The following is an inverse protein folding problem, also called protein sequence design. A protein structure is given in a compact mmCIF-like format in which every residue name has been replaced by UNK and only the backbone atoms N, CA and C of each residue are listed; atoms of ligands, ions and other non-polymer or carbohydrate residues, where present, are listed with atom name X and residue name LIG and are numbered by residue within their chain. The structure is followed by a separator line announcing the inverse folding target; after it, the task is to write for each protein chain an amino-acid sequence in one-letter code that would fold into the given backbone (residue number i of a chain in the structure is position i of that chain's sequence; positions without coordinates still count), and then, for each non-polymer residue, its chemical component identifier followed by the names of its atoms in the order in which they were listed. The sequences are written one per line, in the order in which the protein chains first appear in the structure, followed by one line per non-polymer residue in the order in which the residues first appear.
data_IF_147198428725
#
_entry.id   IF_147198428725
#
_cell.length_a   1.000
_cell.length_b   1.000
_cell.length_c   1.000
_cell.angle_alpha   90.00
_cell.angle_beta   90.00
_cell.angle_gamma   90.00
#
_symmetry.space_group_name_H-M   'P 1'
#
loop_
_entity.id
_entity.type
_entity.pdbx_description
1 polymer ?
#
# COMPACT_ATOMS: atom_id res chain seq x y z
N UNK A 1 -35.09 18.91 -15.43
CA UNK A 1 -34.61 17.96 -14.48
C UNK A 1 -35.76 17.27 -14.98
N UNK A 2 -37.09 17.08 -15.69
CA UNK A 2 -38.02 16.30 -15.80
C UNK A 2 -37.77 15.66 -16.21
N UNK A 3 -36.72 15.82 -18.01
CA UNK A 3 -36.00 15.12 -18.77
C UNK A 3 -35.25 13.75 -17.98
N UNK A 4 -34.71 13.96 -17.00
CA UNK A 4 -34.07 12.51 -15.91
C UNK A 4 -34.88 11.93 -15.05
N UNK A 5 -35.75 12.28 -14.50
CA UNK A 5 -36.81 11.91 -13.70
C UNK A 5 -37.24 10.85 -14.22
N UNK A 6 -37.77 10.18 -13.40
CA UNK A 6 -38.91 8.70 -13.59
C UNK A 6 -40.69 9.81 -13.46
N UNK A 7 -41.25 8.85 -14.31
CA UNK A 7 -42.72 9.62 -14.61
C UNK A 7 -43.33 8.92 -13.32
N UNK A 8 -42.63 7.69 -12.49
CA UNK A 8 -42.94 6.84 -11.50
C UNK A 8 -42.49 6.85 -10.00
N UNK A 9 -42.09 8.07 -9.47
CA UNK A 9 -40.68 8.09 -8.99
C UNK A 9 -41.22 7.22 -7.84
N UNK A 10 -39.97 6.75 -6.59
CA UNK A 10 -40.26 5.74 -5.44
C UNK A 10 -40.34 6.57 -4.53
N UNK A 11 -41.37 6.31 -3.98
CA UNK A 11 -42.41 7.28 -2.94
C UNK A 11 -41.66 6.99 -1.20
N UNK A 12 -41.22 5.64 -1.25
CA UNK A 12 -40.52 5.02 0.19
C UNK A 12 -38.98 5.75 -0.17
N UNK A 13 -38.35 5.87 -1.00
CA UNK A 13 -36.77 6.87 -1.61
C UNK A 13 -37.26 7.92 -0.98
N UNK A 14 -38.05 8.18 -1.67
CA UNK A 14 -38.49 10.04 -1.35
C UNK A 14 -38.95 10.18 0.12
N UNK A 15 -39.56 9.62 0.84
CA UNK A 15 -39.56 9.56 2.34
C UNK A 15 -38.35 9.41 2.89
N UNK A 16 -37.27 8.44 2.77
CA UNK A 16 -35.98 8.18 3.30
C UNK A 16 -35.69 9.15 2.75
N UNK A 17 -35.32 10.24 1.84
CA UNK A 17 -34.48 11.39 2.34
C UNK A 17 -34.83 12.80 2.87
N UNK A 18 -36.59 12.54 2.87
CA UNK A 18 -36.96 13.46 3.79
C UNK A 18 -36.60 13.43 5.64
N UNK A 19 -36.49 11.84 5.58
CA UNK A 19 -36.00 11.61 7.28
C UNK A 19 -34.55 11.71 7.04
N UNK A 20 -33.97 11.68 6.18
CA UNK A 20 -32.20 12.07 6.26
C UNK A 20 -32.19 13.41 6.30
N UNK A 21 -32.69 14.22 6.42
CA UNK A 21 -32.41 16.11 6.14
C UNK A 21 -33.78 16.41 7.54
N UNK A 22 -34.26 15.36 7.94
CA UNK A 22 -34.34 16.26 8.88
C UNK A 22 -33.82 15.55 10.54
N UNK A 23 -33.10 13.96 10.08
CA UNK A 23 -32.24 13.92 10.85
C UNK A 23 -30.82 15.13 10.81
N UNK A 24 -30.16 15.17 9.72
CA UNK A 24 -29.66 16.25 9.17
C UNK A 24 -29.36 17.64 10.11
N UNK A 25 -30.80 18.28 10.37
CA UNK A 25 -31.47 19.64 10.65
C UNK A 25 -31.39 19.52 12.39
N UNK A 26 -31.57 18.27 12.85
CA UNK A 26 -31.42 17.85 14.13
C UNK A 26 -29.79 17.63 15.01
N UNK A 27 -28.82 17.31 13.68
CA UNK A 27 -27.83 17.17 14.14
C UNK A 27 -27.15 16.38 14.80
N UNK A 28 -26.07 16.68 15.70
CA UNK A 28 -25.54 15.16 16.13
C UNK A 28 -25.47 13.62 15.76
N UNK A 29 -26.11 13.38 14.59
CA UNK A 29 -25.91 12.12 13.60
C UNK A 29 -24.54 11.53 13.28
N UNK A 30 -23.43 12.21 13.54
CA UNK A 30 -21.69 11.66 13.92
C UNK A 30 -21.31 11.68 14.87
N UNK A 31 -21.80 12.05 16.17
CA UNK A 31 -21.26 12.14 16.99
C UNK A 31 -20.71 10.54 17.60
N UNK A 32 -21.71 9.59 17.31
CA UNK A 32 -20.88 7.91 17.38
C UNK A 32 -20.13 7.71 16.39
N UNK A 33 -20.54 7.96 15.63
CA UNK A 33 -19.82 7.82 14.50
C UNK A 33 -17.89 8.53 14.33
N UNK A 34 -18.18 9.63 15.14
CA UNK A 34 -17.09 10.70 15.04
C UNK A 34 -16.11 9.42 16.36
N UNK A 35 -16.61 8.55 17.58
CA UNK A 35 -16.48 8.45 18.66
C UNK A 35 -15.54 7.28 18.23
N UNK A 36 -16.40 6.01 17.40
CA UNK A 36 -16.23 5.18 16.70
C UNK A 36 -14.56 5.37 16.10
N UNK A 37 -14.62 6.02 15.10
CA UNK A 37 -13.37 6.76 14.22
C UNK A 37 -12.33 7.06 15.27
N UNK A 38 -12.58 7.59 16.18
CA UNK A 38 -11.51 8.05 17.14
C UNK A 38 -10.87 6.82 17.83
N UNK A 39 -11.49 5.86 18.27
CA UNK A 39 -11.13 4.53 18.75
C UNK A 39 -10.27 3.75 18.49
N UNK A 40 -11.04 3.51 16.89
CA UNK A 40 -9.60 3.15 15.92
C UNK A 40 -8.88 3.42 15.55
N UNK A 41 -8.74 4.80 15.14
CA UNK A 41 -7.44 5.34 14.95
C UNK A 41 -6.39 5.72 16.52
N UNK A 42 -7.07 5.56 17.72
CA UNK A 42 -6.03 5.55 18.68
C UNK A 42 -5.68 4.08 18.74
N UNK A 43 -6.05 3.04 18.69
CA UNK A 43 -5.94 1.67 18.93
C UNK A 43 -4.61 1.44 17.70
N UNK A 44 -4.79 1.62 16.30
CA UNK A 44 -4.37 1.73 15.19
C UNK A 44 -2.91 2.39 15.49
N UNK A 45 -2.65 3.80 16.20
CA UNK A 45 -1.68 4.26 16.39
C UNK A 45 -0.58 3.72 17.71
N UNK A 46 -1.13 2.91 18.65
CA UNK A 46 -0.74 2.49 20.05
C UNK A 46 -0.29 1.13 19.74
N UNK A 47 -1.03 0.88 19.36
CA UNK A 47 -0.71 -0.65 19.27
C UNK A 47 -0.61 -1.53 18.13
N UNK A 48 -0.53 -1.06 16.95
CA UNK A 48 -0.27 -1.73 15.70
C UNK A 48 1.32 -1.68 15.27
N UNK A 49 2.12 -2.18 14.46
CA UNK A 49 3.34 -1.90 14.59
C UNK A 49 3.79 -2.10 12.68
N UNK A 50 2.73 -2.85 12.23
CA UNK A 50 3.04 -3.10 10.88
C UNK A 50 1.74 -1.77 9.57
N UNK A 51 0.55 -2.03 10.38
CA UNK A 51 -0.71 -0.97 10.19
C UNK A 51 -0.54 0.40 10.91
N UNK A 52 -0.52 1.37 9.56
CA UNK A 52 -0.75 2.49 9.95
C UNK A 52 -2.08 3.19 9.36
N UNK A 53 -2.25 4.53 9.81
CA UNK A 53 -3.32 5.15 9.39
C UNK A 53 -2.91 6.13 8.47
N UNK A 54 -3.46 6.53 7.40
CA UNK A 54 -3.12 8.10 6.82
C UNK A 54 -3.71 8.97 7.13
N UNK A 55 -2.38 10.24 7.73
CA UNK A 55 -2.90 10.77 8.71
C UNK A 55 -1.77 11.89 8.02
N UNK A 56 -1.76 13.11 9.19
CA UNK A 56 -0.51 14.54 9.06
C UNK A 56 0.83 13.37 9.35
N UNK A 57 0.81 12.75 9.93
CA UNK A 57 2.40 11.93 10.38
C UNK A 57 2.70 11.07 9.48
N UNK A 58 1.75 10.40 8.57
CA UNK A 58 2.13 9.48 7.75
C UNK A 58 1.87 9.79 6.16
N UNK A 59 1.41 11.15 5.67
CA UNK A 59 1.28 11.18 4.14
C UNK A 59 2.49 12.06 3.84
N UNK A 60 3.88 12.16 4.41
CA UNK A 60 4.92 12.77 4.03
C UNK A 60 4.93 13.46 3.03
N UNK A 61 5.57 13.80 1.94
CA UNK A 61 6.08 14.40 1.20
C UNK A 61 4.65 15.04 0.56
N UNK A 62 3.73 14.33 0.47
CA UNK A 62 2.34 14.70 -0.17
C UNK A 62 1.74 15.73 0.93
N UNK A 63 1.74 15.46 2.00
CA UNK A 63 1.59 16.36 3.41
C UNK A 63 0.84 18.01 2.62
N UNK A 64 2.21 18.61 2.04
CA UNK A 64 1.96 19.51 1.18
C UNK A 64 0.16 19.62 0.51
N UNK A 65 0.36 18.94 -0.29
CA UNK A 65 -0.81 18.62 -1.07
C UNK A 65 -1.71 18.10 -0.57
N UNK A 66 -2.02 18.43 0.58
CA UNK A 66 -3.39 17.86 1.82
C UNK A 66 -3.86 18.93 1.97
N UNK A 67 -5.38 19.22 1.74
CA UNK A 67 -6.02 19.99 2.69
C UNK A 67 -6.38 19.66 3.83
N UNK A 68 -7.11 18.42 3.55
CA UNK A 68 -7.65 18.06 5.41
C UNK A 68 -7.93 16.31 5.20
N UNK A 69 -7.80 16.11 6.54
CA UNK A 69 -7.62 14.40 6.08
C UNK A 69 -9.46 14.38 7.09
N UNK A 70 -10.35 13.58 6.01
CA UNK A 70 -12.10 13.36 6.75
C UNK A 70 -11.59 12.38 7.74
N UNK A 71 -12.26 13.03 9.13
CA UNK A 71 -12.06 12.16 10.26
C UNK A 71 -12.80 10.94 10.04
N UNK A 72 -14.09 10.59 9.22
CA UNK A 72 -14.40 9.49 9.49
C UNK A 72 -14.25 8.55 7.86
N UNK A 73 -13.37 8.45 7.43
CA UNK A 73 -12.67 7.77 6.08
C UNK A 73 -11.44 7.68 6.63
N UNK A 74 -11.03 6.37 7.38
CA UNK A 74 -10.13 5.55 7.65
C UNK A 74 -9.09 4.81 6.71
N UNK A 75 -8.32 5.45 5.91
CA UNK A 75 -7.18 5.14 5.28
C UNK A 75 -6.27 3.78 5.98
N UNK A 76 -6.28 2.99 5.92
CA UNK A 76 -5.18 1.80 6.30
C UNK A 76 -4.40 1.24 5.62
N UNK A 77 -2.74 1.84 5.89
CA UNK A 77 -1.16 1.80 5.39
C UNK A 77 -1.25 0.31 5.53
N UNK A 78 -1.35 -0.74 4.45
CA UNK A 78 -1.18 -1.92 4.61
C UNK A 78 -0.04 -3.04 3.60
N UNK A 79 0.90 -1.41 3.46
CA UNK A 79 1.96 -2.21 2.16
C UNK A 79 3.05 -3.39 2.53
N UNK A 80 3.38 -3.19 4.74
CA UNK A 80 3.87 -3.88 4.95
C UNK A 80 2.97 -5.10 5.56
N UNK A 81 2.06 -5.52 5.29
CA UNK A 81 1.48 -6.79 5.53
C UNK A 81 1.21 -7.70 5.03
N UNK A 82 1.92 -8.73 5.27
CA UNK A 82 2.28 -10.29 3.93
C UNK A 82 1.87 -11.35 5.25
N UNK A 83 0.56 -12.47 5.24
CA UNK A 83 0.68 -13.36 5.89
C UNK A 83 0.10 -14.71 5.42
N UNK A 84 0.56 -15.69 5.69
CA UNK A 84 -0.08 -17.16 5.33
C UNK A 84 -1.03 -17.06 6.32
N UNK A 85 -2.67 -17.58 5.66
CA UNK A 85 -3.85 -17.47 6.24
C UNK A 85 -3.83 -19.58 6.16
N UNK A 86 -4.16 -19.57 7.57
CA UNK A 86 -4.20 -21.32 7.34
C UNK A 86 -5.64 -21.68 6.55
N UNK A 87 -5.71 -22.37 5.90
CA UNK A 87 -7.08 -23.33 5.36
C UNK A 87 -7.81 -23.97 5.96
N UNK A 88 -8.71 -23.11 6.56
CA UNK A 88 -9.96 -23.41 7.13
C UNK A 88 -11.29 -22.56 8.02
N UNK A 89 -10.84 -21.06 7.77
CA UNK A 89 -11.90 -20.68 8.35
C UNK A 89 -12.63 -19.58 7.44
N UNK A 90 -13.51 -20.77 6.90
CA UNK A 90 -15.13 -19.91 5.91
C UNK A 90 -14.85 -19.43 5.02
N UNK A 91 -15.56 -20.15 3.56
CA UNK A 91 -16.46 -20.24 2.86
C UNK A 91 -15.52 -20.34 1.34
N UNK A 92 -16.12 -20.72 0.44
CA UNK A 92 -15.89 -20.88 -0.98
C UNK A 92 -14.29 -20.33 -1.97
N UNK A 93 -13.70 -21.09 -2.41
CA UNK A 93 -12.49 -20.41 -3.06
C UNK A 93 -13.71 -19.62 -4.45
N UNK A 94 -13.22 -18.29 -4.27
CA UNK A 94 -13.15 -17.54 -5.91
C UNK A 94 -12.21 -17.91 -5.98
N UNK A 95 -12.06 -18.32 -7.69
CA UNK A 95 -11.44 -18.64 -8.79
C UNK A 95 -10.40 -17.12 -9.37
N UNK A 96 -9.71 -16.95 -8.97
CA UNK A 96 -8.08 -16.19 -9.41
C UNK A 96 -6.80 -16.33 -8.09
N UNK A 97 -6.19 -17.51 -8.37
CA UNK A 97 -4.77 -17.06 -7.38
C UNK A 97 -4.41 -17.61 -6.13
N UNK A 98 -3.98 -18.68 -6.09
CA UNK A 98 -2.71 -18.86 -4.87
C UNK A 98 -3.32 -18.23 -3.47
N UNK A 99 -3.89 -19.86 -2.91
CA UNK A 99 -3.56 -19.66 -1.47
C UNK A 99 -4.17 -18.43 -0.65
N UNK A 100 -5.02 -18.92 0.81
CA UNK A 100 -5.51 -18.26 1.72
C UNK A 100 -4.14 -17.43 2.01
N UNK A 101 -3.84 -16.25 1.40
CA UNK A 101 -2.56 -15.33 1.89
C UNK A 101 -2.99 -14.00 1.51
N UNK A 102 -2.68 -13.48 2.34
CA UNK A 102 -2.17 -11.83 2.25
C UNK A 102 -1.38 -11.27 1.80
N UNK A 103 -1.38 -11.02 0.52
CA UNK A 103 -0.14 -10.19 0.17
C UNK A 103 0.00 -8.40 -0.39
N UNK A 104 -1.04 -8.34 -0.27
CA UNK A 104 -1.80 -6.97 -0.48
C UNK A 104 -3.10 -6.57 -0.02
N UNK A 105 -3.34 -5.18 0.08
CA UNK A 105 -4.62 -4.70 0.45
C UNK A 105 -5.93 -5.12 -0.05
N UNK A 106 -5.50 -6.21 -1.22
CA UNK A 106 -7.28 -6.83 -1.75
C UNK A 106 -7.11 -7.93 -0.60
N UNK A 107 -6.19 -8.69 -0.41
CA UNK A 107 -6.33 -9.28 0.32
C UNK A 107 -6.14 -9.24 1.79
N UNK A 108 -5.91 -8.42 2.65
CA UNK A 108 -6.19 -7.64 3.90
C UNK A 108 -7.57 -7.56 3.80
N UNK A 109 -8.74 -6.88 2.87
CA UNK A 109 -9.76 -6.60 2.61
C UNK A 109 -10.40 -8.12 2.62
N UNK A 110 -10.39 -8.44 1.54
CA UNK A 110 -10.80 -10.11 2.00
C UNK A 110 -11.10 -10.98 3.26
N UNK A 111 -9.58 -10.87 3.77
CA UNK A 111 -9.93 -11.20 5.33
C UNK A 111 -10.53 -10.71 6.35
N UNK A 112 -10.00 -8.90 6.35
CA UNK A 112 -11.32 -8.60 7.49
C UNK A 112 -12.77 -8.87 6.97
N UNK A 113 -13.33 -8.86 6.29
CA UNK A 113 -14.84 -9.65 5.40
C UNK A 113 -14.82 -10.81 6.05
N UNK A 114 -13.99 -11.69 5.57
CA UNK A 114 -14.54 -13.06 5.88
C UNK A 114 -14.12 -13.39 7.07
N UNK A 115 -13.22 -13.00 7.83
CA UNK A 115 -12.95 -13.69 9.31
C UNK A 115 -12.99 -12.69 10.05
N UNK A 116 -13.91 -11.52 10.33
CA UNK A 116 -14.12 -10.50 11.42
C UNK A 116 -15.38 -10.08 10.75
N UNK A 117 -15.97 -9.80 9.68
CA UNK A 117 -17.52 -9.37 9.14
C UNK A 117 -16.92 -8.18 8.64
N UNK A 118 -15.88 -7.55 8.60
CA UNK A 118 -15.76 -6.22 8.43
C UNK A 118 -15.50 -6.30 7.16
N UNK A 119 -16.31 -5.13 6.51
CA UNK A 119 -16.64 -5.03 5.23
C UNK A 119 -15.55 -3.45 4.93
N UNK A 120 -14.56 -3.50 4.05
CA UNK A 120 -13.59 -2.30 4.23
C UNK A 120 -14.73 -1.41 2.62
N UNK A 121 -14.55 -0.07 2.18
CA UNK A 121 -15.31 0.38 1.12
C UNK A 121 -14.63 0.49 0.54
N UNK A 122 -13.26 0.31 0.19
CA UNK A 122 -12.85 0.24 -0.84
C UNK A 122 -11.14 -0.42 -0.57
N UNK A 123 -10.40 -1.13 -1.11
CA UNK A 123 -8.97 -1.35 -1.41
C UNK A 123 -8.11 -1.54 -2.77
N UNK A 124 -6.95 -0.69 -2.30
CA UNK A 124 -5.72 -1.04 -3.34
C UNK A 124 -4.47 -2.04 -3.02
N UNK A 125 -3.75 -2.09 -3.66
CA UNK A 125 -2.08 -3.12 -3.50
C UNK A 125 -1.77 -2.24 -2.06
N UNK A 126 -2.01 -1.55 -1.48
CA UNK A 126 -1.31 -0.93 -0.31
C UNK A 126 -1.77 -0.38 1.04
N UNK A 127 -3.68 -0.17 0.80
CA UNK A 127 -4.70 0.58 0.89
C UNK A 127 -5.92 -0.01 1.22
N UNK A 128 -6.51 0.22 2.41
CA UNK A 128 -7.46 -0.62 3.00
C UNK A 128 -8.58 0.44 3.67
N UNK A 129 -9.70 1.01 2.97
CA UNK A 129 -10.53 1.97 3.64
C UNK A 129 -11.35 1.60 4.15
N UNK A 130 -11.81 1.98 4.93
CA UNK A 130 -13.10 1.74 6.22
C UNK A 130 -13.93 3.37 6.13
N UNK A 131 -14.96 3.64 5.84
CA UNK A 131 -16.11 4.23 5.72
C UNK A 131 -17.12 4.39 6.91
N UNK A 132 -16.78 5.64 7.73
CA UNK A 132 -18.12 5.25 9.17
C UNK A 132 -18.83 6.47 8.86
N UNK A 133 -20.15 6.02 8.81
CA UNK A 133 -21.55 6.77 8.62
C UNK A 133 -22.49 6.85 10.03
N UNK A 134 -23.59 7.56 9.22
CA UNK A 134 -24.54 7.88 11.17
C UNK A 134 -25.20 6.34 11.45
N UNK A 135 -24.98 5.33 11.25
CA UNK A 135 -25.19 3.90 11.41
C UNK A 135 -23.59 3.15 12.09
N UNK A 136 -23.21 4.12 12.32
CA UNK A 136 -21.65 3.26 12.76
C UNK A 136 -21.59 3.55 14.55
N UNK A 137 -21.63 2.22 15.38
CA UNK A 137 -22.21 2.72 16.64
C UNK A 137 -20.38 2.08 17.00
N UNK A 138 -20.26 2.39 18.54
CA UNK A 138 -19.12 1.91 19.04
C UNK A 138 -18.54 0.76 19.03
N UNK A 139 -19.87 -0.40 19.10
CA UNK A 139 -19.43 -1.76 19.18
C UNK A 139 -18.90 -2.06 17.76
N UNK A 140 -19.03 -1.36 16.68
CA UNK A 140 -18.74 -1.58 15.10
C UNK A 140 -16.98 -1.34 15.24
N UNK A 141 -16.81 -0.14 15.77
CA UNK A 141 -15.46 0.13 16.04
C UNK A 141 -14.53 -1.06 16.80
N UNK A 142 -15.21 -1.55 18.02
CA UNK A 142 -14.21 -3.01 19.07
C UNK A 142 -14.08 -4.01 18.04
N UNK A 143 -15.14 -4.05 17.18
CA UNK A 143 -14.64 -5.12 16.14
C UNK A 143 -13.34 -5.24 14.87
N UNK A 144 -13.60 -4.03 14.39
CA UNK A 144 -12.97 -3.41 13.77
C UNK A 144 -11.70 -3.31 13.90
N UNK A 145 -11.01 -2.78 14.94
CA UNK A 145 -10.09 -2.36 16.17
C UNK A 145 -9.67 -3.77 16.47
N UNK A 146 -10.22 -4.87 16.86
CA UNK A 146 -9.83 -6.48 16.95
C UNK A 146 -9.31 -6.56 15.46
N UNK A 147 -10.00 -6.78 14.91
CA UNK A 147 -9.71 -7.40 13.64
C UNK A 147 -8.44 -6.98 13.22
N UNK A 148 -8.34 -5.15 13.18
CA UNK A 148 -7.00 -4.78 12.45
C UNK A 148 -6.08 -4.71 13.37
N UNK A 149 -5.71 -5.17 14.84
CA UNK A 149 -4.70 -5.96 15.75
C UNK A 149 -4.34 -7.30 15.29
N UNK A 150 -5.77 -8.10 15.02
CA UNK A 150 -5.54 -9.56 14.91
C UNK A 150 -4.63 -9.48 13.31
N UNK A 151 -4.96 -8.91 12.35
CA UNK A 151 -4.14 -8.59 11.06
C UNK A 151 -2.64 -8.52 11.03
N UNK A 152 -2.08 -7.32 11.88
CA UNK A 152 -1.29 -6.52 12.41
C UNK A 152 -0.16 -7.68 13.19
N UNK A 153 -0.70 -8.78 14.05
CA UNK A 153 -0.37 -9.98 14.29
C UNK A 153 -0.04 -10.88 13.88
N UNK A 154 -0.83 -11.02 12.89
CA UNK A 154 -0.36 -12.41 11.87
C UNK A 154 0.31 -11.89 10.89
N UNK A 155 0.66 -10.54 10.57
CA UNK A 155 1.82 -10.37 9.60
C UNK A 155 3.06 -10.30 10.66
N UNK A 156 2.89 -9.79 12.14
CA UNK A 156 4.44 -9.74 12.60
C UNK A 156 4.88 -11.36 13.14
N UNK A 157 4.10 -12.43 12.99
CA UNK A 157 4.22 -13.74 13.08
C UNK A 157 4.97 -14.07 11.83
N UNK A 158 5.11 -13.84 10.62
CA UNK A 158 5.00 -13.54 9.56
C UNK A 158 6.46 -13.39 8.96
N UNK A 159 6.77 -12.30 9.77
CA UNK A 159 8.19 -11.73 9.30
C UNK A 159 8.80 -11.94 10.16
N UNK A 160 8.83 -12.60 11.46
CA UNK A 160 9.91 -13.24 12.60
C UNK A 160 9.72 -14.88 12.33
N UNK A 161 9.23 -15.16 11.15
CA UNK A 161 9.32 -16.75 10.68
C UNK A 161 10.14 -16.42 9.92
N UNK A 162 9.91 -15.52 8.92
CA UNK A 162 11.04 -15.54 7.29
C UNK A 162 12.40 -14.91 8.03
N UNK A 163 12.65 -14.26 9.17
CA UNK A 163 13.83 -13.82 10.08
C UNK A 163 14.68 -15.26 10.25
N UNK A 164 13.96 -16.16 11.26
CA UNK A 164 14.60 -17.19 12.07
C UNK A 164 15.07 -18.29 10.68
N UNK A 165 14.28 -18.34 9.93
CA UNK A 165 14.59 -18.94 8.99
C UNK A 165 15.85 -18.99 7.64
N UNK A 166 15.82 -17.76 7.49
CA UNK A 166 16.96 -16.95 6.65
C UNK A 166 18.48 -17.27 7.33
N UNK A 167 17.92 -16.63 8.70
CA UNK A 167 19.13 -16.52 10.04
C UNK A 167 19.51 -18.47 10.18
N UNK A 168 18.73 -19.87 9.63
CA UNK A 168 19.32 -21.02 9.73
C UNK A 168 20.07 -21.12 8.19
N UNK A 169 19.62 -20.46 7.66
CA UNK A 169 20.12 -20.77 5.91
C UNK A 169 22.04 -20.17 6.23
N UNK A 170 22.11 -19.29 6.95
CA UNK A 170 23.31 -18.53 6.43
C UNK A 170 23.98 -19.06 7.49
N UNK A 171 23.83 -20.21 8.52
CA UNK A 171 24.40 -21.28 9.25
C UNK A 171 24.95 -22.49 8.75
N UNK A 172 24.36 -22.73 7.70
CA UNK A 172 24.48 -24.51 7.07
C UNK A 172 25.09 -23.75 5.59
N UNK A 173 25.67 -22.90 5.22
CA UNK A 173 26.55 -22.51 4.24
C UNK A 173 27.97 -23.03 4.77
N UNK A 174 28.88 -24.69 3.94
CA UNK A 174 30.22 -25.04 3.96
C UNK A 174 30.90 -23.90 3.69
N UNK A 175 32.08 -23.85 4.68
CA UNK A 175 32.86 -23.17 4.27
C UNK A 175 33.93 -23.91 2.93
N UNK A 176 34.37 -23.63 1.86
CA UNK A 176 35.13 -23.71 0.91
C UNK A 176 36.39 -23.80 1.36
N UNK A 177 37.20 -25.26 1.56
CA UNK A 177 38.03 -25.30 1.69
C UNK A 177 39.19 -24.62 0.80
N UNK A 178 40.13 -23.69 1.76
CA UNK A 178 41.50 -22.88 1.13
C UNK A 178 42.48 -24.25 0.32
N UNK A 179 42.35 -24.16 -0.87
CA UNK A 179 44.08 -24.97 -1.44
C UNK A 179 44.75 -23.81 -1.41
N UNK A 180 45.81 -24.45 -0.67
CA UNK A 180 47.72 -24.39 0.02
C UNK A 180 48.29 -23.64 -0.96
N UNK A 181 49.41 -22.78 -0.78
CA UNK A 181 50.05 -22.32 -1.56
C UNK A 181 51.51 -23.62 -1.76
N UNK A 182 52.51 -23.54 -2.98
CA UNK A 182 53.62 -24.13 -3.28
C UNK A 182 54.14 -23.80 -4.45
N UNK A 183 55.17 -22.88 -3.87
CA UNK A 183 56.52 -23.03 -4.79
C UNK A 183 57.81 -22.24 -4.11
N UNK A 184 58.76 -23.26 -3.36
CA UNK A 184 60.00 -22.95 -3.02
C UNK A 184 61.16 -22.11 -3.94
N UNK A 185 61.96 -21.23 -4.05
CA UNK A 185 63.11 -21.21 -4.44
C UNK A 185 63.92 -19.99 -3.77
N UNK A 186 64.84 -20.97 -2.97
CA UNK A 186 66.69 -19.88 -2.67
C UNK A 186 66.85 -18.56 -2.95
N UNK A 187 67.33 -17.65 -2.18
CA UNK A 187 68.75 -17.85 -2.03
C UNK A 187 69.45 -16.43 -1.16
N UNK A 188 70.19 -16.56 -0.37
CA UNK A 188 71.43 -16.07 0.05
C UNK A 188 72.14 -14.48 0.24
N UNK A 189 71.59 -13.54 1.18
CA UNK A 189 72.11 -13.16 2.18
C UNK A 189 73.16 -11.60 1.30
N UNK A 190 73.17 -10.36 1.60
CA UNK A 190 74.02 -9.57 1.61
C UNK A 190 73.70 -8.34 2.49
N UNK A 191 74.89 -7.83 3.69
CA UNK A 191 74.73 -6.80 4.67
C UNK A 191 74.81 -5.59 3.81
N UNK A 192 74.09 -4.28 4.27
CA UNK A 192 74.74 -3.17 3.56
C UNK A 192 73.66 -1.96 3.84
N UNK A 193 74.16 -1.56 5.01
CA UNK A 193 74.12 -0.25 5.74
C UNK A 193 73.84 0.79 5.06
N UNK A 194 73.04 1.97 4.60
CA UNK A 194 73.33 3.14 4.00
C UNK A 194 71.55 3.72 4.34
N UNK A 195 71.83 5.22 4.79
CA UNK A 195 70.44 5.85 5.26
C UNK A 195 70.17 6.60 3.93
N UNK A 196 68.77 6.48 3.37
CA UNK A 196 68.16 7.69 2.72
C UNK A 196 66.74 8.00 3.09
N UNK A 197 66.18 8.91 3.81
CA UNK A 197 65.44 9.46 4.38
C UNK A 197 64.80 9.98 2.53
N UNK A 198 63.40 8.85 2.43
CA UNK A 198 62.18 8.98 1.56
C UNK A 198 60.78 9.62 2.24
N UNK A 199 60.64 11.34 1.75
CA UNK A 199 59.46 11.55 1.99
C UNK A 199 58.38 10.89 2.07
N UNK A 200 56.86 10.87 2.69
CA UNK A 200 56.01 10.12 2.70
C UNK A 200 55.18 10.29 1.00
N UNK A 201 54.30 9.55 1.18
CA UNK A 201 53.76 10.10 -0.46
C UNK A 201 52.68 10.63 -0.02
N UNK A 202 52.19 12.02 -1.15
CA UNK A 202 50.82 12.57 -1.34
C UNK A 202 49.74 12.11 -1.10
N UNK A 203 49.26 12.72 -0.37
CA UNK A 203 47.47 12.32 -0.25
C UNK A 203 46.74 12.08 -1.38
N UNK A 204 46.23 10.71 -1.42
CA UNK A 204 45.36 10.82 -3.05
C UNK A 204 44.44 11.67 -2.94
N UNK A 205 44.16 12.22 -4.38
CA UNK A 205 43.44 13.22 -5.10
C UNK A 205 42.29 13.18 -4.57
N UNK A 206 41.05 14.32 -3.92
CA UNK A 206 40.09 13.82 -3.51
C UNK A 206 39.11 13.09 -4.72
N UNK A 207 38.33 12.20 -3.88
CA UNK A 207 37.23 11.34 -5.06
C UNK A 207 36.42 12.43 -5.94
N UNK A 208 36.01 12.13 -7.02
CA UNK A 208 35.45 13.27 -7.81
C UNK A 208 34.26 13.26 -6.93
N UNK A 209 33.51 14.21 -6.89
CA UNK A 209 32.25 14.71 -6.43
C UNK A 209 31.27 13.77 -6.88
N UNK A 210 30.76 13.13 -5.54
CA UNK A 210 29.37 12.19 -6.12
C UNK A 210 28.28 12.77 -7.18
N UNK A 211 27.85 11.93 -7.73
CA UNK A 211 26.88 12.85 -9.34
C UNK A 211 25.86 13.80 -8.39
N UNK A 212 25.65 15.06 -8.27
CA UNK A 212 24.52 16.10 -8.16
C UNK A 212 23.40 14.89 -8.47
N UNK A 213 23.16 14.84 -7.15
CA UNK A 213 21.70 14.14 -6.98
C UNK A 213 20.63 15.49 -8.42
N UNK A 214 20.62 14.90 -10.00
CA UNK A 214 19.81 15.39 -9.98
C UNK A 214 18.41 15.17 -10.03
N UNK A 215 17.63 16.34 -9.16
CA UNK A 215 15.88 15.98 -9.14
C UNK A 215 15.58 15.63 -10.24
N UNK A 216 14.97 14.38 -10.03
CA UNK A 216 14.58 13.61 -10.91
C UNK A 216 12.87 14.53 -10.80
N UNK A 217 12.59 15.44 -11.54
CA UNK A 217 11.37 15.61 -12.08
C UNK A 217 10.73 14.41 -11.49
N UNK A 218 9.23 14.41 -11.29
CA UNK A 218 8.31 13.72 -11.29
C UNK A 218 8.22 13.31 -12.78
N UNK A 219 7.91 11.71 -12.91
CA UNK A 219 7.36 11.59 -14.95
C UNK A 219 6.48 12.55 -14.88
N UNK A 220 6.82 13.22 -16.17
CA UNK A 220 5.56 14.07 -16.56
C UNK A 220 4.57 13.39 -17.07
N UNK A 221 3.08 13.63 -16.40
CA UNK A 221 2.32 12.89 -16.63
C UNK A 221 1.85 13.02 -18.22
N UNK A 222 1.87 11.48 -18.66
CA UNK A 222 1.58 10.93 -20.18
C UNK A 222 0.44 12.04 -20.48
N UNK A 223 0.46 13.22 -21.10
CA UNK A 223 -1.36 14.02 -21.76
C UNK A 223 -1.56 12.86 -22.40
N UNK A 224 -2.40 12.27 -22.35
CA UNK A 224 -3.08 11.63 -23.58
C UNK A 224 -3.62 12.71 -24.44
N UNK A 225 -3.61 12.54 -25.51
CA UNK A 225 -3.93 13.71 -26.57
C UNK A 225 -5.56 13.22 -26.64
N UNK A 226 -6.38 14.21 -26.56
CA UNK A 226 -7.67 14.72 -26.86
C UNK A 226 -7.81 14.91 -28.44
N UNK A 227 -7.93 13.71 -28.90
CA UNK A 227 -7.92 13.78 -30.59
C UNK A 227 -9.51 14.19 -30.80
N UNK A 228 -10.43 14.02 -29.86
CA UNK A 228 -12.09 14.06 -30.42
C UNK A 228 -12.91 14.36 -29.10
N UNK A 229 -13.96 15.30 -28.68
CA UNK A 229 -14.47 14.67 -27.86
C UNK A 229 -15.25 13.70 -27.16
N UNK A 230 -14.96 13.47 -25.85
CA UNK A 230 -16.30 12.48 -25.43
C UNK A 230 -17.59 12.40 -25.89
N UNK A 231 -18.25 13.14 -26.10
CA UNK A 231 -19.60 13.08 -26.99
C UNK A 231 -19.43 12.76 -28.35
N UNK A 232 -18.61 13.09 -29.04
CA UNK A 232 -18.30 13.17 -30.47
C UNK A 232 -17.96 11.59 -30.49
N UNK A 233 -17.02 10.90 -29.69
CA UNK A 233 -16.43 9.75 -29.20
C UNK A 233 -17.97 9.08 -29.48
N UNK A 234 -18.19 9.21 -28.49
CA UNK A 234 -19.85 8.52 -28.61
C UNK A 234 -20.76 8.08 -29.61
N UNK A 235 -20.54 9.05 -30.21
CA UNK A 235 -21.10 8.77 -31.29
C UNK A 235 -20.95 8.38 -32.38
N UNK A 236 -19.11 8.47 -32.19
CA UNK A 236 -18.70 7.30 -33.40
C UNK A 236 -18.83 5.99 -34.13
N UNK A 237 -18.65 5.57 -35.25
CA UNK A 237 -18.85 4.05 -35.35
C UNK A 237 -17.63 3.94 -34.74
N UNK A 238 -17.22 2.53 -33.70
CA UNK A 238 -16.89 1.97 -33.20
C UNK A 238 -16.34 0.24 -33.70
N UNK A 239 -15.18 0.03 -33.25
CA UNK A 239 -14.60 -1.51 -33.20
C UNK A 239 -14.36 -2.47 -31.83
N UNK A 240 -14.04 -3.45 -32.00
CA UNK A 240 -12.84 -4.11 -30.70
C UNK A 240 -11.71 -4.34 -31.17
N UNK A 241 -11.32 -3.72 -30.75
CA UNK A 241 -9.51 -3.96 -31.08
C UNK A 241 -9.07 -4.78 -29.40
N UNK A 242 -7.88 -5.62 -30.07
CA UNK A 242 -7.48 -6.22 -28.87
C UNK A 242 -5.99 -4.91 -28.26
N UNK A 243 -6.19 -5.59 -27.20
CA UNK A 243 -5.54 -4.12 -26.05
C UNK A 243 -3.70 -3.75 -26.96
N UNK A 244 -2.84 -4.63 -27.63
CA UNK A 244 -1.90 -4.94 -28.15
C UNK A 244 -2.04 -4.22 -29.75
N UNK A 245 -3.24 -3.65 -30.16
CA UNK A 245 -3.50 -3.05 -31.48
C UNK A 245 -4.02 -1.52 -30.87
N UNK A 246 -4.37 -1.17 -29.73
CA UNK A 246 -5.02 -0.48 -29.43
C UNK A 246 -4.20 1.18 -29.51
N UNK A 247 -2.77 1.02 -29.89
CA UNK A 247 -2.24 2.05 -29.73
C UNK A 247 -2.38 3.09 -31.42
N UNK A 248 -2.58 4.38 -30.85
CA UNK A 248 -3.17 5.27 -31.87
C UNK A 248 -4.41 5.39 -32.25
N UNK A 249 -5.03 4.73 -31.58
CA UNK A 249 -6.48 4.71 -31.41
C UNK A 249 -7.37 5.50 -30.75
N UNK A 250 -8.14 5.56 -31.38
CA UNK A 250 -8.91 6.52 -30.21
C UNK A 250 -10.15 5.57 -29.21
N UNK A 251 -9.81 6.00 -27.98
CA UNK A 251 -10.96 4.78 -26.89
C UNK A 251 -12.30 5.79 -27.38
N UNK A 252 -13.24 4.51 -27.44
CA UNK A 252 -14.90 4.43 -27.65
C UNK A 252 -15.29 4.79 -26.43
N UNK A 253 -14.83 4.45 -25.02
CA UNK A 253 -15.15 4.53 -23.56
C UNK A 253 -13.74 4.81 -22.71
N UNK A 254 -14.98 5.36 -21.75
CA UNK A 254 -13.90 5.81 -20.36
C UNK A 254 -13.44 4.44 -19.86
N UNK A 255 -11.82 3.87 -19.77
CA UNK A 255 -11.41 3.08 -19.30
C UNK A 255 -11.30 2.85 -17.59
N UNK A 256 -11.20 2.79 -17.12
CA UNK A 256 -11.36 2.39 -15.41
C UNK A 256 -10.73 0.93 -15.07
N UNK A 257 -9.08 1.15 -14.79
CA UNK A 257 -8.39 -0.19 -14.57
C UNK A 257 -8.85 -0.22 -12.79
#
# INVERSE_FOLDING_TARGET
LQTLQSSSPSYPLLASLDGARAQAAAGGAYEEAMRAAKLIRSTVSRDCRLLEILDERTAGASLASVHAFDPLRLTLLVDRVTADVEPGSGGVSSSIGDGDQIRDGFGAAEWLERRHGVVPEMATAKTVVLALGPGTTLRHAEIAAAAILDLDRLAQQQQQQQQQQQSQHQQQSPASPQTSPTSSSSSSSFSGSSGHHTPPPPPPPPSPAAPSQQQQQPPREAAIEVVMSPRAAYFALTESVPSDSALGRVAAELLCP
#
